data_IF_803767523138
#
_entry.id   IF_803767523138
#
_cell.length_a   1.000
_cell.length_b   1.000
_cell.length_c   1.000
_cell.angle_alpha   90.00
_cell.angle_beta   90.00
_cell.angle_gamma   90.00
#
_symmetry.space_group_name_H-M   'P 1'
#
loop_
_entity.id
_entity.type
_entity.pdbx_description
1 polymer ?
#
# COMPACT_ATOMS: atom_id res chain seq x y z
N UNK A 1 6.32 4.86 -2.63
CA UNK A 1 4.71 5.01 -3.89
C UNK A 1 3.42 5.68 -3.36
N UNK A 2 3.39 6.17 -4.06
CA UNK A 2 2.56 7.59 -3.87
C UNK A 2 1.06 6.96 -3.04
N UNK A 3 0.89 5.83 -3.55
CA UNK A 3 -0.52 4.96 -2.99
C UNK A 3 -0.35 4.22 -1.79
N UNK A 4 0.68 4.03 -0.96
CA UNK A 4 1.44 3.09 -0.19
C UNK A 4 1.49 4.70 0.83
N UNK A 5 1.79 5.58 0.60
CA UNK A 5 2.02 6.82 1.41
C UNK A 5 0.35 7.59 1.31
N UNK A 6 -0.27 7.82 0.22
CA UNK A 6 -1.48 8.33 0.90
C UNK A 6 -2.25 7.53 2.09
N UNK A 7 -2.17 6.22 1.76
CA UNK A 7 -2.73 5.23 2.85
C UNK A 7 -2.48 5.65 4.09
N UNK A 8 -1.05 5.40 4.19
CA UNK A 8 -0.59 5.42 5.77
C UNK A 8 -0.56 6.67 6.44
N UNK A 9 -0.11 7.71 5.58
CA UNK A 9 0.28 9.15 6.29
C UNK A 9 -1.34 9.61 6.36
N UNK A 10 -1.99 8.85 5.27
CA UNK A 10 -3.70 10.18 5.11
C UNK A 10 -3.61 11.40 4.30
N UNK A 11 -2.31 11.48 3.52
CA UNK A 11 -2.25 12.47 2.40
C UNK A 11 -1.41 12.28 1.36
N UNK A 12 -0.94 12.96 0.13
CA UNK A 12 0.08 12.83 -0.89
C UNK A 12 -0.61 14.05 -1.56
N UNK A 13 0.71 14.11 -2.17
CA UNK A 13 0.87 16.23 -2.65
C UNK A 13 0.38 15.39 -4.17
N UNK A 14 -0.58 16.93 -4.63
CA UNK A 14 -1.24 16.73 -6.35
C UNK A 14 -0.11 16.44 -7.21
N UNK A 15 0.85 17.05 -6.85
CA UNK A 15 2.56 16.84 -7.50
C UNK A 15 2.92 15.54 -7.38
N UNK A 16 2.83 14.93 -6.73
CA UNK A 16 3.78 13.43 -6.50
C UNK A 16 3.84 12.43 -7.89
N UNK A 17 5.21 12.17 -8.03
CA UNK A 17 5.51 11.75 -9.32
C UNK A 17 4.89 10.04 -10.16
N UNK A 18 4.22 9.64 -8.83
CA UNK A 18 2.96 8.19 -9.39
C UNK A 18 1.95 9.57 -10.77
N UNK A 19 1.59 10.64 -10.27
CA UNK A 19 0.75 10.69 -11.32
C UNK A 19 1.24 11.20 -12.78
N UNK A 20 2.63 11.40 -12.75
CA UNK A 20 3.10 11.40 -14.29
C UNK A 20 2.85 12.79 -14.69
N UNK A 21 2.70 13.93 -13.86
CA UNK A 21 2.11 15.19 -14.16
C UNK A 21 1.22 14.89 -15.20
N UNK A 22 0.05 14.08 -15.32
CA UNK A 22 -1.33 14.24 -15.37
C UNK A 22 -2.16 15.09 -14.70
N UNK A 23 -3.25 15.76 -15.55
CA UNK A 23 -3.76 16.82 -14.99
C UNK A 23 -4.93 16.34 -14.62
N UNK A 24 -4.55 15.56 -13.22
CA UNK A 24 -5.58 14.86 -12.53
C UNK A 24 -6.13 15.79 -11.64
N UNK A 25 -5.78 17.04 -11.20
CA UNK A 25 -5.91 18.04 -9.97
C UNK A 25 -6.97 18.43 -9.95
N UNK A 26 -7.98 18.47 -11.11
CA UNK A 26 -9.25 18.80 -11.29
C UNK A 26 -10.61 17.51 -10.55
N UNK A 27 -9.95 15.91 -11.15
CA UNK A 27 -10.88 15.39 -11.19
C UNK A 27 -10.61 14.81 -9.88
N UNK A 28 -9.88 14.57 -9.25
CA UNK A 28 -9.58 13.99 -8.02
C UNK A 28 -9.61 14.82 -6.87
N UNK A 29 -9.43 16.20 -7.17
CA UNK A 29 -10.20 16.68 -5.84
C UNK A 29 -11.73 16.87 -5.52
N UNK A 30 -12.32 15.98 -5.78
CA UNK A 30 -13.03 15.26 -5.72
C UNK A 30 -13.02 14.59 -4.69
N UNK A 31 -12.61 14.11 -4.13
CA UNK A 31 -11.98 12.42 -3.98
C UNK A 31 -11.34 12.73 -2.05
N UNK A 32 -11.25 14.46 -2.12
CA UNK A 32 -10.56 14.88 -0.96
C UNK A 32 -11.74 14.52 0.09
N UNK A 33 -11.29 14.60 1.68
CA UNK A 33 -12.02 14.41 2.67
C UNK A 33 -12.29 16.63 2.65
N UNK A 34 -13.36 17.18 2.16
CA UNK A 34 -13.34 18.61 2.17
C UNK A 34 -14.38 18.53 3.71
N UNK A 35 -13.27 19.00 5.31
CA UNK A 35 -13.70 19.10 6.21
C UNK A 35 -14.77 20.46 5.79
N UNK A 36 -16.32 20.73 5.71
CA UNK A 36 -16.96 21.59 5.61
C UNK A 36 -16.89 22.41 6.68
N UNK A 37 -16.28 22.01 8.16
CA UNK A 37 -16.21 22.93 8.90
C UNK A 37 -15.07 24.09 8.79
N UNK A 38 -14.16 23.56 8.07
CA UNK A 38 -12.59 24.37 7.65
C UNK A 38 -12.83 25.09 7.16
N UNK A 39 -13.86 26.01 6.80
CA UNK A 39 -13.76 27.49 5.72
C UNK A 39 -12.13 27.30 5.45
N UNK A 40 -11.75 27.31 3.98
CA UNK A 40 -10.68 27.51 3.47
C UNK A 40 -9.45 26.73 3.92
N UNK A 41 -9.39 25.52 3.05
CA UNK A 41 -8.25 24.78 2.13
C UNK A 41 -8.59 24.71 1.01
N UNK A 42 -8.72 25.73 0.43
CA UNK A 42 -9.00 25.47 -1.45
C UNK A 42 -7.36 25.96 -2.11
N UNK A 43 -6.15 25.83 -1.26
CA UNK A 43 -5.10 26.07 -1.13
C UNK A 43 -3.97 24.93 -1.12
N UNK A 44 -4.66 23.74 -0.02
CA UNK A 44 -3.52 22.91 -0.32
C UNK A 44 -3.10 21.86 -1.38
N UNK A 45 -1.74 21.82 -1.96
CA UNK A 45 -1.42 21.02 -2.92
C UNK A 45 -1.51 19.35 -2.31
N UNK A 46 -2.26 19.24 -1.70
CA UNK A 46 -2.37 17.40 -0.81
C UNK A 46 -3.76 16.99 -1.31
N UNK A 47 -4.03 16.04 -1.51
CA UNK A 47 -4.81 14.93 -1.69
C UNK A 47 -5.18 13.99 -0.11
N UNK A 48 -6.43 14.28 0.65
CA UNK A 48 -6.56 13.94 1.48
C UNK A 48 -7.68 12.63 2.24
N UNK A 49 -7.39 11.90 3.39
CA UNK A 49 -8.09 10.92 3.92
C UNK A 49 -8.18 11.11 5.36
N UNK A 50 -9.31 10.96 6.31
CA UNK A 50 -9.37 11.15 7.35
C UNK A 50 -9.23 9.74 8.41
N UNK A 51 -9.23 8.29 7.29
CA UNK A 51 -8.70 7.04 7.99
C UNK A 51 -7.51 7.20 8.51
N UNK A 52 -7.22 6.61 9.75
CA UNK A 52 -5.69 6.48 10.56
C UNK A 52 -5.35 4.60 9.93
N UNK A 53 -5.13 4.30 8.85
CA UNK A 53 -5.07 3.60 8.48
C UNK A 53 -3.39 2.94 8.74
N UNK A 54 -3.47 1.64 9.23
CA UNK A 54 -1.76 1.27 9.63
C UNK A 54 -2.08 -0.45 8.47
N UNK A 55 -0.62 -0.78 8.17
CA UNK A 55 -0.75 -1.66 7.50
C UNK A 55 -0.55 -3.22 8.87
N UNK A 56 -1.65 -4.17 8.25
CA UNK A 56 -1.18 -5.27 8.73
C UNK A 56 0.37 -6.34 9.03
N UNK A 57 0.88 -5.81 7.58
CA UNK A 57 2.27 -6.78 7.51
C UNK A 57 3.27 -6.04 6.68
N UNK A 58 4.48 -5.52 7.73
CA UNK A 58 5.62 -4.95 7.58
C UNK A 58 6.74 -5.61 6.46
N UNK A 59 7.06 -4.88 6.03
CA UNK A 59 8.95 -5.40 5.25
C UNK A 59 9.67 -7.23 5.84
N UNK A 60 9.06 -6.26 7.82
CA UNK A 60 10.23 -7.47 7.97
C UNK A 60 9.50 -8.98 8.51
N UNK A 61 8.12 -8.57 8.38
CA UNK A 61 7.13 -9.97 8.47
C UNK A 61 7.27 -10.88 6.85
N UNK A 62 7.19 -9.72 6.20
CA UNK A 62 6.91 -10.92 4.67
C UNK A 62 7.12 -9.95 3.66
N UNK A 63 8.77 -10.54 3.05
CA UNK A 63 9.45 -9.78 2.67
C UNK A 63 9.14 -9.79 0.94
N UNK A 64 8.16 -10.37 0.48
CA UNK A 64 7.20 -10.09 -0.75
C UNK A 64 6.04 -11.04 -0.75
N UNK A 65 5.16 -10.34 -1.38
CA UNK A 65 3.35 -10.98 -1.84
C UNK A 65 3.41 -11.82 -2.76
N UNK A 66 4.54 -10.90 -3.63
CA UNK A 66 4.40 -11.22 -5.59
C UNK A 66 5.75 -11.99 -5.70
N UNK A 67 5.97 -13.25 -6.17
CA UNK A 67 7.07 -13.67 -6.16
C UNK A 67 7.16 -14.76 -7.55
N UNK A 68 7.73 -13.68 -8.39
CA UNK A 68 8.27 -14.20 -10.31
C UNK A 68 9.50 -14.29 -10.52
N UNK A 69 9.61 -15.06 -11.27
CA UNK A 69 11.44 -14.95 -11.88
C UNK A 69 11.82 -13.45 -12.04
N UNK A 70 11.05 -12.51 -12.66
CA UNK A 70 11.78 -10.92 -12.99
C UNK A 70 11.17 -10.35 -12.13
N UNK A 71 10.42 -10.41 -10.89
CA UNK A 71 9.74 -9.64 -10.02
C UNK A 71 9.63 -10.49 -8.99
N UNK A 72 10.14 -10.02 -7.79
CA UNK A 72 9.75 -9.94 -6.27
C UNK A 72 9.75 -9.15 -5.64
N UNK A 73 8.59 -8.48 -4.67
CA UNK A 73 8.00 -7.36 -4.23
C UNK A 73 6.46 -7.58 -3.20
N UNK A 74 6.16 -6.47 -2.58
CA UNK A 74 5.21 -6.61 -1.66
C UNK A 74 4.49 -5.23 -2.39
N UNK A 75 3.06 -5.69 -3.43
CA UNK A 75 2.33 -5.36 -4.11
C UNK A 75 0.40 -5.46 -3.44
N UNK A 76 0.92 -6.38 -2.54
CA UNK A 76 -0.78 -6.63 -1.59
C UNK A 76 -0.72 -6.39 0.22
N UNK A 77 -1.39 -6.18 0.35
CA UNK A 77 -1.89 -4.97 1.54
C UNK A 77 -3.26 -5.08 2.41
N UNK A 78 -3.01 -5.83 3.59
CA UNK A 78 -4.41 -5.27 4.29
C UNK A 78 -4.18 -4.29 5.35
N UNK A 79 -4.59 -3.38 5.07
CA UNK A 79 -4.81 -2.12 5.80
C UNK A 79 -6.03 -1.69 7.08
N UNK A 80 -5.94 -1.82 7.97
CA UNK A 80 -7.17 -1.71 9.37
C UNK A 80 -6.84 -0.23 9.41
N UNK A 81 -8.18 -0.12 10.52
CA UNK A 81 -8.39 1.27 10.98
C UNK A 81 -7.21 1.34 12.64
N UNK A 82 -6.37 1.92 12.91
CA UNK A 82 -5.54 1.60 13.98
C UNK A 82 -6.27 1.95 15.37
N UNK A 83 -7.70 3.14 15.23
CA UNK A 83 -8.42 3.25 16.04
C UNK A 83 -9.12 2.51 17.21
N UNK A 84 -9.66 1.28 15.95
CA UNK A 84 -10.83 0.11 16.74
C UNK A 84 -9.81 -1.15 16.17
N UNK A 85 -8.69 -1.52 15.51
CA UNK A 85 -8.44 -2.30 15.64
C UNK A 85 -6.86 -2.80 15.74
N UNK A 86 -6.50 -3.94 15.89
CA UNK A 86 -4.96 -4.28 16.30
C UNK A 86 -4.68 -5.09 15.69
N UNK A 87 -3.33 -5.72 15.12
CA UNK A 87 -3.11 -6.62 14.63
C UNK A 87 -2.81 -7.50 15.54
N UNK A 88 -2.88 -8.63 15.87
CA UNK A 88 -2.42 -8.93 17.02
C UNK A 88 -1.43 -10.50 16.74
N UNK A 89 -1.57 -11.46 15.43
CA UNK A 89 -0.80 -11.68 14.37
C UNK A 89 -0.57 -11.67 13.13
N UNK A 90 0.40 -11.90 11.89
CA UNK A 90 0.23 -12.18 10.70
C UNK A 90 1.25 -13.66 10.26
N UNK A 91 0.83 -14.05 9.54
CA UNK A 91 1.57 -14.97 8.83
C UNK A 91 2.35 -15.12 8.10
N UNK A 92 3.86 -15.62 8.85
CA UNK A 92 5.35 -15.30 7.85
C UNK A 92 5.16 -16.21 6.52
N UNK A 93 6.11 -15.60 5.85
CA UNK A 93 6.09 -16.28 4.47
C UNK A 93 6.28 -17.78 4.48
N UNK A 94 6.29 -18.52 3.08
CA UNK A 94 6.53 -19.67 2.92
C UNK A 94 8.54 -19.73 2.96
N UNK A 95 9.06 -21.23 3.69
CA UNK A 95 10.03 -21.30 3.97
C UNK A 95 10.84 -20.86 2.87
N UNK A 96 11.54 -20.05 3.32
CA UNK A 96 12.74 -19.19 2.10
C UNK A 96 13.71 -20.79 1.36
N UNK A 97 14.13 -21.57 2.81
CA UNK A 97 15.13 -22.93 2.27
C UNK A 97 13.72 -23.30 1.21
N UNK A 98 12.64 -23.95 1.88
CA UNK A 98 11.87 -24.69 0.87
C UNK A 98 11.87 -24.30 -0.52
N UNK A 99 11.77 -22.86 -0.77
CA UNK A 99 12.19 -22.20 -1.90
C UNK A 99 13.53 -22.77 -2.53
N UNK A 100 14.36 -22.81 -1.82
CA UNK A 100 15.82 -22.87 -2.27
C UNK A 100 16.12 -24.40 -2.40
N UNK A 101 15.87 -25.31 -1.47
CA UNK A 101 16.15 -26.69 -2.00
C UNK A 101 15.03 -26.98 -3.07
N UNK A 102 13.52 -26.34 -3.35
CA UNK A 102 13.06 -27.08 -4.63
C UNK A 102 13.41 -26.33 -5.79
N UNK A 103 14.50 -25.60 -5.43
CA UNK A 103 14.49 -24.67 -6.55
C UNK A 103 13.68 -23.70 -7.32
N UNK A 104 12.85 -23.56 -6.38
CA UNK A 104 11.79 -22.62 -7.09
C UNK A 104 12.05 -21.41 -7.23
N UNK A 105 11.90 -20.40 -8.29
CA UNK A 105 12.73 -19.45 -8.72
C UNK A 105 11.44 -17.93 -9.07
N UNK A 106 10.61 -18.87 -8.97
CA UNK A 106 9.64 -17.75 -9.23
C UNK A 106 7.81 -18.66 -9.47
N UNK A 107 7.14 -18.19 -8.84
CA UNK A 107 5.67 -18.80 -9.05
C UNK A 107 4.64 -18.44 -9.68
N UNK A 108 3.91 -18.98 -10.53
CA UNK A 108 3.09 -20.42 -10.22
C UNK A 108 4.34 -21.53 -10.02
N UNK A 109 3.83 -22.27 -9.10
CA UNK A 109 4.63 -23.28 -8.91
C UNK A 109 3.75 -24.95 -8.75
N UNK A 110 3.80 -26.22 -9.29
CA UNK A 110 3.09 -27.08 -8.65
C UNK A 110 2.59 -27.05 -7.27
N UNK A 111 2.81 -26.68 -6.30
CA UNK A 111 2.66 -26.68 -4.61
C UNK A 111 2.42 -25.38 -4.38
N UNK A 112 2.51 -24.14 -5.32
CA UNK A 112 2.37 -22.76 -5.29
C UNK A 112 1.74 -22.27 -5.60
N UNK A 113 0.32 -22.22 -6.34
CA UNK A 113 -0.64 -21.89 -7.54
C UNK A 113 -0.71 -20.50 -7.63
N UNK A 114 0.14 -19.45 -6.88
CA UNK A 114 -0.32 -18.01 -7.01
C UNK A 114 1.31 -17.38 -6.13
#
# INVERSE_FOLDING_TARGET
MGVVEFLTSGQVSMDHQDFKGHGYKNSLHKLTVMNKNHSHSSNSNLYTHSFRLRPAYTSDIMPYTNYTYDFKGIIDYIFHSSDTMITLAALGPISLDWFKDNKVVGCPHPHVPS
#
